data_IF_674983499442
#
_entry.id   IF_674983499442
#
_cell.length_a   1.000
_cell.length_b   1.000
_cell.length_c   1.000
_cell.angle_alpha   90.00
_cell.angle_beta   90.00
_cell.angle_gamma   90.00
#
_symmetry.space_group_name_H-M   'P 1'
#
loop_
_entity.id
_entity.type
_entity.pdbx_description
1 polymer ?
#
# COMPACT_ATOMS: atom_id res chain seq x y z
N UNK A 1 -6.60 -2.80 19.56
CA UNK A 1 -6.09 -3.65 18.40
C UNK A 1 -6.40 -4.21 17.59
N UNK A 2 -6.54 -4.31 16.42
CA UNK A 2 -7.47 -5.00 15.77
C UNK A 2 -6.39 -6.56 15.16
N UNK A 3 -7.32 -7.31 16.04
CA UNK A 3 -7.05 -8.62 15.90
C UNK A 3 -6.37 -9.03 14.50
N UNK A 4 -5.11 -9.39 14.23
CA UNK A 4 -4.15 -9.48 13.22
C UNK A 4 -4.10 -10.70 12.96
N UNK A 5 -4.96 -11.25 11.86
CA UNK A 5 -5.05 -12.84 11.71
C UNK A 5 -3.14 -14.13 11.10
N UNK A 6 -2.23 -13.18 11.14
CA UNK A 6 -1.04 -13.67 10.97
C UNK A 6 -0.28 -12.45 11.75
N UNK A 7 0.95 -13.00 12.02
CA UNK A 7 2.15 -12.00 12.53
C UNK A 7 3.12 -11.59 10.95
N UNK A 8 4.09 -10.81 11.59
CA UNK A 8 4.72 -10.39 10.40
C UNK A 8 4.70 -8.39 10.26
N UNK A 9 5.36 -8.13 9.52
CA UNK A 9 5.47 -6.55 9.07
C UNK A 9 4.32 -5.72 8.43
N UNK A 10 3.71 -4.52 9.27
CA UNK A 10 2.85 -3.59 8.54
C UNK A 10 3.30 -3.29 7.50
N UNK A 11 2.94 -3.40 5.79
CA UNK A 11 3.31 -2.88 4.80
C UNK A 11 2.58 -1.39 4.52
N UNK A 12 0.95 -1.92 4.93
CA UNK A 12 -0.04 -0.65 4.58
C UNK A 12 -1.33 -0.90 5.42
N UNK A 13 -1.52 0.49 6.04
CA UNK A 13 -2.37 0.52 6.73
C UNK A 13 -3.58 1.83 6.87
N UNK A 14 -4.76 1.88 6.81
CA UNK A 14 -5.61 2.57 6.84
C UNK A 14 -5.30 3.50 7.92
N UNK A 15 -5.38 4.68 7.17
CA UNK A 15 -5.17 6.33 8.09
C UNK A 15 -6.39 5.63 9.69
N UNK A 16 -6.32 6.24 11.18
CA UNK A 16 -6.97 5.98 12.28
C UNK A 16 -8.30 7.21 11.72
N UNK A 17 -9.80 7.16 12.34
CA UNK A 17 -10.67 7.71 12.54
C UNK A 17 -11.81 7.45 10.82
N UNK A 18 -11.10 6.62 9.87
CA UNK A 18 -12.14 6.80 8.50
C UNK A 18 -13.02 5.55 9.17
N UNK A 19 -14.50 5.93 8.70
CA UNK A 19 -15.20 5.35 8.14
C UNK A 19 -15.56 3.85 7.83
N UNK A 20 -15.61 2.42 7.54
CA UNK A 20 -15.30 1.54 7.18
C UNK A 20 -16.56 0.85 7.03
N UNK A 21 -16.95 0.20 5.67
CA UNK A 21 -17.58 -0.84 5.71
C UNK A 21 -17.04 -2.12 5.86
N UNK A 22 -17.90 -3.04 6.83
CA UNK A 22 -17.34 -4.49 6.96
C UNK A 22 -16.92 -5.49 5.61
N UNK A 23 -15.92 -5.65 6.06
CA UNK A 23 -14.87 -6.22 5.18
C UNK A 23 -14.15 -5.37 4.51
N UNK A 24 -13.98 -4.57 4.77
CA UNK A 24 -12.87 -3.16 3.92
C UNK A 24 -11.72 -4.06 4.39
N UNK A 25 -10.69 -4.22 3.33
CA UNK A 25 -9.25 -4.24 3.67
C UNK A 25 -8.46 -3.05 4.54
N UNK A 26 -8.22 -3.50 5.70
CA UNK A 26 -7.95 -2.09 6.62
C UNK A 26 -6.06 -2.11 6.51
N UNK A 27 -5.69 -2.95 6.48
CA UNK A 27 -4.03 -3.12 5.96
C UNK A 27 -3.58 -4.43 5.38
N UNK A 28 -2.40 -3.82 5.35
CA UNK A 28 -1.42 -5.13 4.63
C UNK A 28 0.10 -5.80 5.37
N UNK A 29 -0.15 -6.68 5.46
CA UNK A 29 0.66 -7.65 6.43
C UNK A 29 1.99 -8.24 5.49
N UNK A 30 3.06 -8.64 5.57
CA UNK A 30 4.01 -9.48 5.44
C UNK A 30 4.77 -9.93 5.65
N UNK A 31 4.19 -11.69 5.71
CA UNK A 31 4.31 -12.91 6.77
C UNK A 31 5.88 -12.93 6.90
N UNK A 32 6.90 -12.67 6.24
CA UNK A 32 8.18 -12.88 6.04
C UNK A 32 8.77 -11.84 7.34
N UNK A 33 8.03 -11.14 7.86
CA UNK A 33 8.99 -10.16 8.46
C UNK A 33 9.77 -9.76 8.60
N UNK A 34 10.61 -9.67 7.09
CA UNK A 34 11.61 -8.55 6.45
C UNK A 34 10.87 -6.99 6.43
N UNK A 35 12.05 -6.37 6.90
CA UNK A 35 11.43 -5.33 7.19
C UNK A 35 12.30 -4.20 5.54
N UNK A 36 12.79 -4.89 4.79
CA UNK A 36 12.74 -4.38 3.90
C UNK A 36 12.08 -4.11 2.14
N UNK A 37 10.72 -5.11 2.70
CA UNK A 37 9.82 -4.89 1.90
C UNK A 37 9.20 -4.39 2.31
N UNK A 38 9.08 -3.48 2.85
CA UNK A 38 8.64 -1.96 3.38
C UNK A 38 8.97 -0.96 2.28
N UNK A 39 10.38 -0.66 2.02
CA UNK A 39 11.08 0.30 1.63
C UNK A 39 11.26 -0.51 -0.43
N UNK A 40 10.22 -1.32 -1.05
CA UNK A 40 10.45 -1.64 -1.84
C UNK A 40 8.73 -1.71 -2.84
N UNK A 41 9.25 -1.24 -3.76
CA UNK A 41 7.68 -1.18 -4.09
C UNK A 41 7.20 -1.77 -5.17
N UNK A 42 5.96 -2.58 -4.97
CA UNK A 42 5.21 -3.85 -5.77
C UNK A 42 5.36 -3.86 -7.13
N UNK A 43 5.46 -5.45 -7.93
CA UNK A 43 4.90 -5.03 -9.31
C UNK A 43 3.80 -3.87 -9.63
N UNK A 44 2.87 -4.35 -8.90
CA UNK A 44 1.37 -3.89 -8.96
C UNK A 44 1.08 -2.43 -8.97
N UNK A 45 2.04 -2.02 -8.03
CA UNK A 45 1.84 -0.52 -7.54
C UNK A 45 2.80 0.00 -8.55
N UNK A 46 4.13 -0.34 -9.15
CA UNK A 46 4.92 0.34 -9.91
C UNK A 46 3.88 0.61 -11.16
N UNK A 47 3.30 -0.38 -11.54
CA UNK A 47 2.54 -0.39 -12.72
C UNK A 47 1.81 1.23 -12.82
N UNK A 48 1.01 1.27 -11.76
CA UNK A 48 -0.69 2.10 -11.19
C UNK A 48 0.38 3.69 -11.39
N UNK A 49 1.89 3.74 -10.53
CA UNK A 49 2.85 4.71 -10.25
C UNK A 49 3.21 5.29 -12.09
N UNK A 50 3.81 4.66 -12.86
CA UNK A 50 4.07 4.74 -14.12
C UNK A 50 2.81 5.12 -15.00
N UNK A 51 1.74 5.20 -14.56
CA UNK A 51 0.87 5.81 -15.59
C UNK A 51 0.45 6.86 -14.85
N UNK A 52 0.29 6.94 -13.40
CA UNK A 52 0.36 8.50 -13.26
C UNK A 52 1.88 9.05 -13.64
N UNK A 53 2.89 8.91 -13.51
CA UNK A 53 4.07 9.63 -13.91
C UNK A 53 3.81 10.20 -15.51
N UNK A 54 3.64 9.16 -16.28
CA UNK A 54 2.81 9.48 -17.36
C UNK A 54 2.09 10.55 -17.93
N UNK A 55 0.95 10.42 -17.19
CA UNK A 55 0.01 11.60 -17.23
C UNK A 55 0.66 12.74 -16.71
N UNK A 56 1.10 13.33 -15.53
CA UNK A 56 1.92 14.12 -14.94
C UNK A 56 2.95 15.04 -16.23
N UNK A 57 3.75 14.13 -16.58
CA UNK A 57 4.70 14.25 -17.83
C UNK A 57 4.35 14.97 -19.27
N UNK A 58 2.92 13.87 -19.34
CA UNK A 58 2.48 14.81 -20.61
C UNK A 58 1.50 16.14 -20.43
N UNK A 59 1.11 16.27 -18.74
CA UNK A 59 0.31 17.70 -18.72
C UNK A 59 1.37 18.74 -18.58
N UNK A 60 2.48 18.43 -17.72
CA UNK A 60 3.38 19.43 -17.05
C UNK A 60 4.82 19.39 -17.54
N UNK A 61 5.40 18.62 -18.30
CA UNK A 61 6.64 18.93 -18.94
C UNK A 61 6.50 18.83 -20.55
N UNK A 62 6.31 20.59 -20.94
CA UNK A 62 6.03 20.61 -22.45
C UNK A 62 7.97 21.58 -22.03
#
# INVERSE_FOLDING_TARGET
KLPMVIGGVVRALLRSGIVVRKGAKLGEIDPSGNREVCYTIRPRVRAIAGGVLEAILMRFNV
#
